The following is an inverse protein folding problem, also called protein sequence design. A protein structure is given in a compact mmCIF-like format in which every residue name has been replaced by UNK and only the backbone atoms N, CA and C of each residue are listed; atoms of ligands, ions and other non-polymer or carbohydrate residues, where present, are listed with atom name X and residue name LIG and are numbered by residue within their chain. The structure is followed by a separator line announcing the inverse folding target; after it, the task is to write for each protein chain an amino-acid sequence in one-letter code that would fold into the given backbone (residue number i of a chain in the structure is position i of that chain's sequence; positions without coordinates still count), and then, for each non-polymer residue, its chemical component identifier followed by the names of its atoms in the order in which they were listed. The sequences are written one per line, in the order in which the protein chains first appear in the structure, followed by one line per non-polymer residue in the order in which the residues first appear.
data_IF_265277849622
#
_entry.id   IF_265277849622
#
_cell.length_a   1.000
_cell.length_b   1.000
_cell.length_c   1.000
_cell.angle_alpha   90.00
_cell.angle_beta   90.00
_cell.angle_gamma   90.00
#
_symmetry.space_group_name_H-M   'P 1'
#
loop_
_entity.id
_entity.type
_entity.pdbx_description
1 polymer ?
#
# COMPACT_ATOMS: atom_id res chain seq x y z
N UNK A 1 -7.93 17.88 1.98
CA UNK A 1 -8.74 16.49 3.33
C UNK A 1 -9.94 16.61 3.39
N UNK A 2 -10.46 15.43 3.25
CA UNK A 2 -12.14 15.79 4.05
C UNK A 2 -12.78 14.14 4.71
N UNK A 3 -13.50 14.64 5.72
CA UNK A 3 -14.20 14.04 6.84
C UNK A 3 -13.65 13.66 8.51
N UNK A 4 -12.44 14.16 7.98
CA UNK A 4 -11.43 14.47 9.45
C UNK A 4 -11.71 15.55 10.56
N UNK A 5 -12.63 16.13 10.01
CA UNK A 5 -12.69 17.19 10.88
C UNK A 5 -11.42 18.28 11.82
N UNK A 6 -10.69 18.69 11.05
CA UNK A 6 -9.21 19.08 10.60
C UNK A 6 -9.29 20.21 11.82
N UNK A 7 -8.70 20.50 12.58
CA UNK A 7 -8.44 21.70 13.43
C UNK A 7 -6.78 22.30 13.27
N UNK A 8 -6.47 23.73 12.80
CA UNK A 8 -5.46 23.59 12.93
C UNK A 8 -5.16 24.02 13.73
N UNK A 9 -2.88 24.11 13.82
CA UNK A 9 -2.38 23.95 15.11
C UNK A 9 -2.06 25.84 15.00
N UNK A 10 -1.98 26.41 16.26
CA UNK A 10 -1.82 27.53 16.75
C UNK A 10 -0.03 27.97 15.18
N UNK A 11 0.83 27.52 14.99
CA UNK A 11 2.01 27.52 14.38
C UNK A 11 1.44 27.92 12.75
N UNK A 12 0.37 26.95 12.17
CA UNK A 12 -0.49 26.88 10.69
C UNK A 12 0.29 25.96 10.34
N UNK A 13 1.71 25.11 10.52
CA UNK A 13 1.83 23.88 9.78
C UNK A 13 1.31 22.83 10.36
N UNK A 14 0.15 22.38 10.84
CA UNK A 14 -0.14 21.21 10.97
C UNK A 14 -1.76 21.26 11.06
N UNK A 15 -2.52 20.58 11.15
CA UNK A 15 -3.83 20.12 11.58
C UNK A 15 -3.95 18.52 12.32
N UNK A 16 -4.67 18.81 13.47
CA UNK A 16 -5.20 17.48 14.18
C UNK A 16 -6.23 17.11 14.00
N UNK A 17 -6.54 15.67 14.11
CA UNK A 17 -7.54 15.22 14.41
C UNK A 17 -8.09 13.93 15.46
N UNK A 18 -9.34 13.97 15.62
CA UNK A 18 -9.21 12.60 16.86
C UNK A 18 -9.29 11.07 16.06
N UNK A 19 -9.27 11.40 14.57
CA UNK A 19 -8.92 9.94 13.90
C UNK A 19 -7.88 10.03 13.88
N UNK A 20 -6.78 10.93 14.14
CA UNK A 20 -4.93 10.85 13.68
C UNK A 20 -4.37 10.85 14.66
N UNK A 21 -3.84 9.42 15.21
CA UNK A 21 -2.92 9.56 16.17
C UNK A 21 -1.10 10.25 15.35
N UNK A 22 -1.25 11.57 15.44
CA UNK A 22 0.14 12.59 14.75
C UNK A 22 -0.83 13.91 14.18
N UNK A 23 0.05 14.01 13.08
CA UNK A 23 -0.02 15.21 12.43
C UNK A 23 -0.38 15.27 10.96
N UNK A 24 -1.52 15.64 10.87
CA UNK A 24 -2.02 16.07 9.34
C UNK A 24 -1.55 17.60 8.72
N UNK A 25 -1.10 17.46 6.92
CA UNK A 25 -0.34 18.16 6.54
C UNK A 25 -0.55 18.51 5.29
N UNK A 26 -0.52 19.76 4.68
CA UNK A 26 -1.18 20.17 3.45
C UNK A 26 -0.26 21.22 3.11
N UNK A 27 -0.11 21.54 1.59
CA UNK A 27 0.40 21.94 0.88
C UNK A 27 0.45 23.61 0.89
N UNK A 28 -1.15 23.96 1.49
CA UNK A 28 -1.29 25.94 1.73
C UNK A 28 -1.05 25.85 3.32
N UNK A 29 -0.46 24.89 4.03
CA UNK A 29 0.19 25.33 5.12
C UNK A 29 1.88 25.82 5.32
N UNK A 30 1.42 26.94 6.58
CA UNK A 30 3.15 27.57 6.31
C UNK A 30 3.99 26.59 6.95
N UNK A 31 5.12 27.59 5.97
CA UNK A 31 6.37 26.69 6.05
C UNK A 31 6.83 26.35 7.06
N UNK A 32 7.63 24.85 7.42
CA UNK A 32 8.71 24.05 6.09
C UNK A 32 7.44 23.22 5.22
N UNK A 33 6.18 23.36 6.04
CA UNK A 33 5.20 22.10 5.34
C UNK A 33 5.34 22.01 4.31
N UNK A 34 4.85 23.33 3.13
CA UNK A 34 4.77 23.30 1.55
C UNK A 34 6.13 22.67 1.24
N UNK A 35 7.09 23.36 1.13
CA UNK A 35 8.75 22.37 0.40
C UNK A 35 9.01 21.08 1.11
N UNK A 36 8.33 20.64 2.31
CA UNK A 36 8.74 19.10 2.96
C UNK A 36 7.39 18.47 2.32
N UNK A 37 6.37 18.38 2.32
CA UNK A 37 5.51 17.70 1.15
C UNK A 37 6.05 17.59 0.10
N UNK A 38 6.55 18.73 -0.71
CA UNK A 38 7.16 18.54 -2.07
C UNK A 38 8.14 17.47 -1.92
N UNK A 39 9.05 17.38 -1.14
CA UNK A 39 10.04 16.16 -1.00
C UNK A 39 9.74 15.01 -0.92
N UNK A 40 8.85 15.00 0.21
CA UNK A 40 8.01 13.33 0.30
C UNK A 40 7.00 13.25 -1.11
N UNK A 41 6.36 14.10 -1.92
CA UNK A 41 5.62 13.69 -3.12
C UNK A 41 7.09 13.18 -4.14
N UNK A 42 8.07 13.58 -3.93
CA UNK A 42 9.14 13.58 -4.95
C UNK A 42 9.79 12.22 -4.59
N UNK A 43 9.87 11.56 -3.29
CA UNK A 43 10.41 10.96 -2.97
C UNK A 43 10.03 9.21 -3.20
N UNK A 44 8.19 9.61 -2.92
CA UNK A 44 6.91 9.25 -3.09
C UNK A 44 7.37 8.13 -5.00
N UNK A 45 7.32 9.28 -5.45
CA UNK A 45 7.57 8.71 -7.10
C UNK A 45 9.07 8.26 -7.78
N UNK A 46 10.05 8.61 -6.66
CA UNK A 46 11.14 7.44 -6.86
C UNK A 46 11.01 6.45 -6.63
N UNK A 47 10.27 6.47 -4.98
CA UNK A 47 10.26 5.00 -4.40
C UNK A 47 9.37 4.03 -6.32
N UNK A 48 8.23 4.91 -5.96
CA UNK A 48 7.49 3.69 -7.19
C UNK A 48 8.02 3.23 -8.49
N UNK A 49 8.83 4.78 -8.89
CA UNK A 49 9.88 4.46 -9.87
C UNK A 49 10.83 2.72 -10.00
N UNK A 50 11.17 3.02 -8.74
CA UNK A 50 12.18 2.00 -8.36
C UNK A 50 11.53 1.04 -8.07
N UNK A 51 10.58 0.32 -7.80
CA UNK A 51 9.90 -1.20 -7.47
C UNK A 51 9.32 -1.12 -8.59
N UNK A 52 8.36 0.00 -9.61
CA UNK A 52 8.02 -0.45 -11.03
C UNK A 52 9.20 -1.05 -11.77
N UNK A 53 10.69 -0.30 -12.00
CA UNK A 53 12.20 -1.09 -12.57
C UNK A 53 12.65 -1.99 -12.23
N UNK A 54 12.03 -2.73 -10.71
CA UNK A 54 12.96 -3.83 -10.28
C UNK A 54 13.08 -5.12 -11.14
N UNK A 55 14.41 -5.87 -11.54
CA UNK A 55 14.55 -7.03 -12.24
C UNK A 55 13.00 -8.24 -11.50
N UNK A 56 12.10 -8.82 -12.40
CA UNK A 56 11.68 -9.49 -12.17
C UNK A 56 12.29 -10.72 -12.08
N UNK A 57 11.86 -11.72 -10.66
CA UNK A 57 12.97 -13.23 -10.49
C UNK A 57 11.35 -14.01 -10.18
N UNK A 58 10.31 -13.73 -10.09
CA UNK A 58 9.39 -14.66 -10.11
C UNK A 58 8.13 -14.12 -11.53
N UNK A 59 8.04 -14.68 -12.20
CA UNK A 59 7.61 -14.00 -13.62
C UNK A 59 6.29 -14.61 -13.29
N UNK A 60 5.00 -13.64 -14.06
CA UNK A 60 4.06 -14.00 -14.54
C UNK A 60 3.41 -15.79 -15.12
N UNK A 61 4.26 -16.29 -15.59
CA UNK A 61 3.80 -17.47 -16.29
C UNK A 61 3.88 -18.20 -15.56
N UNK A 62 4.45 -18.12 -14.36
CA UNK A 62 4.97 -19.05 -13.10
C UNK A 62 3.92 -18.73 -11.93
N UNK A 63 2.94 -17.81 -11.73
CA UNK A 63 2.34 -17.38 -10.63
C UNK A 63 1.45 -16.54 -10.60
N UNK A 64 0.99 -16.34 -12.60
CA UNK A 64 -0.12 -15.68 -12.86
C UNK A 64 -0.74 -15.96 -13.74
N UNK A 65 -0.89 -15.82 -15.01
CA UNK A 65 -1.55 -16.19 -16.13
C UNK A 65 -0.96 -16.92 -17.06
N UNK A 66 -1.41 -17.81 -17.76
CA UNK A 66 -2.79 -18.11 -18.04
C UNK A 66 -3.23 -18.98 -16.65
N UNK A 67 -1.86 -20.20 -15.82
CA UNK A 67 -2.63 -20.72 -14.59
C UNK A 67 -3.65 -20.02 -13.54
N UNK A 68 -3.30 -18.81 -13.25
CA UNK A 68 -3.78 -18.47 -12.28
C UNK A 68 -4.72 -17.00 -12.77
N UNK A 69 -4.52 -16.66 -13.64
CA UNK A 69 -5.30 -15.18 -13.85
C UNK A 69 -5.18 -14.40 -12.86
N UNK A 70 -3.63 -14.12 -12.59
CA UNK A 70 -3.30 -12.75 -10.93
C UNK A 70 -3.73 -13.14 -10.17
N UNK A 71 -4.27 -14.19 -9.81
CA UNK A 71 -5.12 -14.92 -8.42
C UNK A 71 -4.13 -15.27 -7.31
N UNK A 72 -3.67 -14.60 -6.37
CA UNK A 72 -2.43 -14.91 -5.02
C UNK A 72 -3.08 -15.80 -4.20
N UNK A 73 -4.54 -15.39 -3.77
CA UNK A 73 -4.93 -15.98 -2.36
C UNK A 73 -4.80 -17.14 -2.49
N UNK A 74 -4.69 -17.64 -1.55
CA UNK A 74 -4.30 -19.54 -1.10
C UNK A 74 -2.91 -19.81 -1.47
N UNK A 75 -1.97 -18.71 -1.62
CA UNK A 75 -0.54 -19.12 -1.68
C UNK A 75 0.02 -18.42 -0.77
N UNK A 76 1.15 -19.30 -0.41
CA UNK A 76 2.23 -18.80 -0.04
C UNK A 76 3.14 -18.59 -0.75
N UNK A 77 3.77 -17.02 -0.67
CA UNK A 77 4.98 -16.11 -1.57
C UNK A 77 5.90 -16.19 -0.54
N UNK A 78 7.42 -16.59 -1.22
CA UNK A 78 8.77 -16.73 -0.70
C UNK A 78 9.43 -15.46 -1.55
N UNK A 79 10.30 -14.63 -0.86
CA UNK A 79 11.25 -13.35 -1.11
C UNK A 79 11.18 -13.26 -3.00
N UNK A 80 11.39 -11.70 -3.12
CA UNK A 80 11.71 -11.70 -4.61
C UNK A 80 10.67 -10.97 -5.28
N UNK A 81 10.64 -10.94 -6.38
CA UNK A 81 10.09 -9.52 -7.35
C UNK A 81 9.23 -10.60 -7.84
N UNK A 82 7.74 -10.31 -8.13
CA UNK A 82 6.61 -10.53 -8.40
C UNK A 82 6.23 -9.88 -9.67
N UNK A 83 6.11 -10.06 -10.74
CA UNK A 83 5.17 -9.19 -12.04
C UNK A 83 4.39 -9.97 -12.68
N UNK A 84 3.48 -8.70 -13.17
CA UNK A 84 2.14 -9.24 -13.49
C UNK A 84 1.92 -8.37 -14.91
N UNK A 85 1.30 -8.48 -15.49
CA UNK A 85 0.56 -7.45 -16.77
C UNK A 85 -1.06 -7.47 -16.45
N UNK A 86 -1.89 -7.90 -15.87
CA UNK A 86 -3.15 -7.97 -15.96
C UNK A 86 -3.53 -7.68 -13.72
N UNK A 87 -4.82 -7.68 -13.63
CA UNK A 87 -4.85 -7.29 -12.50
C UNK A 87 -4.34 -8.48 -11.37
N UNK A 88 -4.02 -8.38 -10.00
CA UNK A 88 -3.97 -9.32 -9.10
C UNK A 88 -4.50 -9.51 -8.70
N UNK A 89 -5.36 -10.16 -7.84
CA UNK A 89 -6.58 -10.91 -7.24
C UNK A 89 -5.92 -11.39 -5.40
N UNK A 90 -6.88 -11.03 -5.26
CA UNK A 90 -6.74 -11.83 -3.60
C UNK A 90 -7.97 -12.27 -2.97
N UNK A 91 -8.49 -13.57 -3.34
CA UNK A 91 -10.03 -13.75 -3.19
C UNK A 91 -9.79 -14.81 -1.95
N UNK A 92 -8.64 -15.29 -1.59
CA UNK A 92 -8.67 -15.61 -0.64
C UNK A 92 -7.14 -15.99 0.80
N UNK A 93 -7.08 -15.47 1.41
CA UNK A 93 -5.77 -14.89 2.46
C UNK A 93 -4.85 -15.22 1.89
N UNK A 94 -3.36 -14.41 1.85
CA UNK A 94 -2.52 -14.46 0.82
C UNK A 94 -1.26 -14.67 2.19
N UNK A 95 -0.39 -15.72 2.17
CA UNK A 95 1.18 -15.64 2.94
C UNK A 95 1.99 -15.11 2.38
N UNK A 96 3.29 -14.33 3.36
CA UNK A 96 4.04 -13.89 2.73
C UNK A 96 5.12 -14.72 4.00
N UNK A 97 5.84 -15.81 3.73
CA UNK A 97 6.90 -16.44 4.56
C UNK A 97 8.31 -15.88 3.57
N UNK A 98 9.20 -15.79 5.00
CA UNK A 98 10.51 -15.33 5.00
C UNK A 98 10.88 -14.81 6.25
N UNK A 99 12.32 -13.89 6.06
CA UNK A 99 13.05 -13.81 7.61
C UNK A 99 12.45 -12.12 7.48
N UNK A 100 13.01 -11.59 8.62
CA UNK A 100 13.07 -10.26 8.91
C UNK A 100 14.20 -9.40 7.58
N UNK A 101 14.78 -10.26 7.23
CA UNK A 101 15.66 -9.47 6.33
C UNK A 101 15.09 -9.51 4.49
N UNK A 102 14.03 -10.29 4.52
CA UNK A 102 13.67 -11.01 3.23
C UNK A 102 12.81 -9.86 2.48
N UNK A 103 12.43 -9.77 1.28
CA UNK A 103 11.68 -8.41 0.59
C UNK A 103 11.05 -8.81 -0.47
N UNK A 104 9.82 -8.38 -0.35
CA UNK A 104 9.20 -8.98 -1.46
C UNK A 104 8.32 -7.50 -1.92
N UNK A 105 8.63 -7.61 -3.47
CA UNK A 105 7.88 -6.69 -4.46
C UNK A 105 6.87 -7.18 -5.35
N UNK A 106 5.81 -6.90 -5.23
CA UNK A 106 4.91 -7.37 -5.80
C UNK A 106 3.99 -6.20 -6.91
N UNK A 107 4.37 -6.22 -8.53
CA UNK A 107 4.21 -5.57 -9.22
C UNK A 107 3.38 -5.42 -10.33
N UNK A 108 1.84 -4.54 -10.49
CA UNK A 108 1.25 -5.10 -11.99
C UNK A 108 1.04 -4.04 -12.57
N UNK A 109 1.48 -3.93 -13.98
CA UNK A 109 0.61 -2.75 -14.69
C UNK A 109 -0.91 -2.66 -15.05
N UNK A 110 -1.70 -3.05 -14.33
CA UNK A 110 -2.92 -3.11 -13.89
C UNK A 110 -3.33 -2.92 -12.19
N UNK A 111 -4.24 -3.30 -11.77
CA UNK A 111 -5.28 -2.96 -10.52
C UNK A 111 -4.69 -4.13 -9.23
N UNK A 112 -4.15 -3.72 -8.27
CA UNK A 112 -4.77 -5.14 -7.05
C UNK A 112 -5.70 -4.98 -6.44
N UNK A 113 -7.28 -6.03 -6.54
CA UNK A 113 -7.98 -6.34 -6.21
C UNK A 113 -8.15 -7.22 -4.96
N UNK A 114 -8.38 -6.46 -3.73
CA UNK A 114 -8.44 -7.71 -2.44
C UNK A 114 -9.89 -7.72 -2.00
N UNK A 115 -10.44 -9.19 -2.12
CA UNK A 115 -11.65 -9.12 -1.67
C UNK A 115 -12.19 -9.28 -0.10
N UNK A 116 -13.26 -9.01 -0.28
CA UNK A 116 -13.72 -9.03 1.77
C UNK A 116 -13.35 -10.19 2.47
N UNK A 117 -13.01 -9.87 3.74
CA UNK A 117 -12.88 -10.81 5.10
C UNK A 117 -11.37 -11.99 4.23
N UNK A 118 -11.05 -11.28 3.85
CA UNK A 118 -9.07 -11.54 3.01
C UNK A 118 -8.03 -11.18 4.17
N UNK A 119 -7.31 -11.76 4.02
CA UNK A 119 -5.90 -11.18 5.14
C UNK A 119 -4.88 -11.32 4.42
N UNK A 120 -4.03 -10.49 4.42
CA UNK A 120 -2.51 -10.75 4.55
C UNK A 120 -1.67 -10.91 5.67
N UNK A 121 -1.19 -12.12 5.10
CA UNK A 121 -0.57 -13.27 7.16
C UNK A 121 1.20 -13.07 6.50
N UNK A 122 1.53 -12.98 7.84
CA UNK A 122 3.16 -12.56 7.95
C UNK A 122 3.92 -14.03 8.43
N UNK A 123 4.23 -14.90 7.51
CA UNK A 123 5.00 -15.71 8.61
C UNK A 123 6.76 -15.95 8.37
N UNK A 124 7.28 -16.75 8.97
CA UNK A 124 8.50 -17.28 9.19
C UNK A 124 9.61 -15.55 10.00
N UNK A 125 9.38 -14.92 9.70
CA UNK A 125 9.78 -13.44 10.51
C UNK A 125 9.60 -11.96 9.17
N UNK A 126 8.96 -12.77 8.17
CA UNK A 126 8.41 -11.64 7.20
C UNK A 126 7.61 -10.58 7.99
N UNK A 127 8.35 -9.15 7.55
CA UNK A 127 7.99 -7.62 8.05
C UNK A 127 7.31 -7.24 7.02
N UNK A 128 6.39 -6.36 7.49
CA UNK A 128 5.37 -5.79 6.27
C UNK A 128 6.03 -4.30 5.82
N UNK A 129 6.89 -3.69 6.32
CA UNK A 129 8.09 -2.69 5.84
C UNK A 129 8.49 -3.09 4.51
N UNK A 130 8.80 -4.40 4.52
CA UNK A 130 9.28 -5.26 3.33
C UNK A 130 8.88 -5.65 2.45
N UNK A 131 7.52 -5.55 2.44
CA UNK A 131 6.37 -5.83 1.21
C UNK A 131 6.51 -4.53 0.51
N UNK A 132 6.82 -4.52 -0.47
CA UNK A 132 6.30 -3.68 -1.67
C UNK A 132 4.99 -3.79 -2.69
N UNK A 133 4.07 -2.95 -2.61
CA UNK A 133 3.17 -3.31 -3.82
C UNK A 133 2.87 -2.40 -4.56
N UNK A 134 3.03 -2.63 -5.77
CA UNK A 134 3.29 -1.61 -6.93
C UNK A 134 2.30 -1.62 -8.09
N UNK A 135 1.53 -1.10 -8.04
CA UNK A 135 0.59 -0.62 -9.38
C UNK A 135 0.49 0.61 -9.71
N UNK A 136 0.34 0.05 -10.97
CA UNK A 136 0.18 1.22 -12.27
C UNK A 136 -1.42 1.74 -12.57
N UNK A 137 -2.30 1.61 -11.76
CA UNK A 137 -3.37 2.17 -11.88
C UNK A 137 -3.96 1.92 -9.92
N UNK A 138 -5.34 1.38 -9.69
CA UNK A 138 -5.71 1.26 -8.43
C UNK A 138 -4.96 0.00 -7.02
N UNK A 139 -5.19 0.44 -6.13
CA UNK A 139 -5.15 -0.64 -5.17
C UNK A 139 -6.69 -0.79 -3.96
N UNK A 140 -7.61 -1.39 -4.09
CA UNK A 140 -8.66 -1.78 -4.28
C UNK A 140 -9.08 -2.48 -2.98
N UNK A 141 -9.60 -2.64 -1.94
CA UNK A 141 -9.66 -3.19 -0.55
C UNK A 141 -10.96 -3.22 -0.30
N UNK A 142 -11.37 -4.21 -0.44
CA UNK A 142 -12.73 -4.69 -0.01
C UNK A 142 -13.16 -4.80 1.69
N UNK A 143 -14.33 -4.66 1.96
CA UNK A 143 -14.85 -4.91 3.59
C UNK A 143 -14.13 -5.46 4.16
N UNK A 144 -14.22 -5.68 5.67
CA UNK A 144 -12.83 -6.65 6.57
C UNK A 144 -11.92 -6.97 5.88
N UNK A 145 -11.26 -6.73 4.96
CA UNK A 145 -10.15 -7.12 4.44
C UNK A 145 -9.04 -6.18 5.10
N UNK A 146 -7.59 -7.26 5.31
CA UNK A 146 -6.51 -6.44 6.18
C UNK A 146 -5.42 -6.75 4.93
N UNK A 147 -4.07 -5.75 5.20
CA UNK A 147 -3.20 -5.88 4.28
C UNK A 147 -2.16 -5.27 4.88
N UNK A 148 -0.21 -6.19 3.97
CA UNK A 148 0.69 -5.76 4.99
C UNK A 148 1.09 -4.98 4.33
N UNK A 149 2.15 -4.14 4.59
CA UNK A 149 2.89 -3.64 4.31
C UNK A 149 2.74 -2.04 3.26
N UNK A 150 3.87 -1.94 1.86
CA UNK A 150 3.97 0.03 1.62
C UNK A 150 3.67 -0.21 0.20
N UNK A 151 1.97 0.51 -0.15
CA UNK A 151 1.62 0.56 -0.95
C UNK A 151 2.41 1.99 -2.02
N UNK A 152 2.28 1.51 -3.17
CA UNK A 152 2.99 2.66 -4.29
C UNK A 152 1.90 2.36 -5.43
N UNK A 153 0.81 3.27 -5.34
CA UNK A 153 0.11 3.19 -6.53
C UNK A 153 -0.07 4.50 -7.43
N UNK A 154 -0.38 4.35 -9.14
CA UNK A 154 0.46 5.37 -9.51
C UNK A 154 -1.53 5.85 -9.58
N UNK A 155 -2.54 5.41 -9.43
CA UNK A 155 -4.22 6.10 -9.06
C UNK A 155 -4.13 6.26 -7.50
N UNK A 156 -5.52 5.77 -7.47
CA UNK A 156 -6.31 5.51 -6.37
C UNK A 156 -5.83 4.42 -5.30
N UNK A 157 -6.21 4.44 -3.88
CA UNK A 157 -6.26 3.55 -3.37
C UNK A 157 -7.55 3.62 -2.30
N UNK A 158 -8.19 2.61 -2.26
CA UNK A 158 -9.65 2.79 -1.70
C UNK A 158 -9.77 1.68 -0.36
N UNK A 159 -10.15 1.95 0.32
CA UNK A 159 -10.40 0.63 1.34
C UNK A 159 -11.88 1.06 1.89
N UNK A 160 -12.57 -0.10 1.79
CA UNK A 160 -13.91 -0.12 2.20
C UNK A 160 -13.70 -0.60 3.83
N UNK A 161 -15.58 -0.32 4.04
CA UNK A 161 -15.50 -0.24 5.40
C UNK A 161 -14.79 -1.48 6.39
N UNK A 162 -14.33 -1.18 7.58
CA UNK A 162 -13.67 -1.83 8.47
C UNK A 162 -12.34 -2.42 7.87
N UNK A 163 -11.78 -2.68 6.75
CA UNK A 163 -10.70 -2.60 6.18
C UNK A 163 -9.28 -2.09 7.11
N UNK A 164 -8.22 -2.79 7.08
CA UNK A 164 -7.13 -2.70 7.77
C UNK A 164 -5.75 -2.73 6.86
N UNK A 165 -4.64 -1.68 7.79
CA UNK A 165 -3.61 -2.09 7.16
C UNK A 165 -2.12 -1.79 8.02
N UNK A 166 -1.65 -2.44 8.00
CA UNK A 166 -0.29 -2.31 8.58
C UNK A 166 1.05 -2.09 7.97
N UNK A 167 1.23 -0.43 7.94
CA UNK A 167 2.46 -0.11 6.90
C UNK A 167 2.19 1.16 6.75
N UNK A 168 2.18 1.77 5.09
CA UNK A 168 1.91 2.98 4.43
C UNK A 168 1.49 2.78 3.06
N UNK A 169 0.45 4.33 3.21
CA UNK A 169 -0.37 4.13 1.79
C UNK A 169 0.53 5.35 0.90
N UNK A 170 0.75 5.51 -0.06
CA UNK A 170 1.33 6.40 -0.56
C UNK A 170 0.18 6.16 -2.50
N UNK A 171 -0.40 7.05 -2.75
CA UNK A 171 -1.28 7.33 -4.08
C UNK A 171 -0.42 8.62 -4.87
N UNK A 172 -0.54 8.32 -5.68
CA UNK A 172 -0.39 9.77 -7.00
C UNK A 172 -1.61 10.23 -6.95
N UNK A 173 -3.09 9.91 -6.78
CA UNK A 173 -4.01 10.37 -7.08
C UNK A 173 -4.38 10.59 -5.51
N UNK A 174 -5.82 10.02 -5.32
CA UNK A 174 -6.59 10.11 -3.79
C UNK A 174 -6.17 8.52 -3.42
N UNK A 175 -6.34 8.85 -1.51
CA UNK A 175 -6.90 8.03 -0.82
C UNK A 175 -8.42 7.77 -0.15
N UNK A 176 -9.05 6.92 -0.64
CA UNK A 176 -10.61 7.29 -0.17
C UNK A 176 -10.33 5.94 1.25
N UNK A 177 -11.18 6.06 2.18
CA UNK A 177 -11.17 5.39 3.14
C UNK A 177 -12.87 5.53 3.84
N UNK A 178 -13.15 4.51 4.39
CA UNK A 178 -14.31 4.36 4.74
C UNK A 178 -14.18 3.11 6.09
N UNK A 179 -14.11 3.91 7.65
CA UNK A 179 -13.83 3.69 8.60
C UNK A 179 -12.81 2.04 9.04
N UNK A 180 -11.37 2.99 8.58
CA UNK A 180 -10.70 2.32 8.05
C UNK A 180 -9.35 2.10 9.43
N UNK A 181 -8.90 1.07 9.67
CA UNK A 181 -7.57 1.43 10.72
C UNK A 181 -6.01 0.93 9.92
N UNK A 182 -5.20 2.54 9.81
CA UNK A 182 -4.18 2.59 9.32
C UNK A 182 -2.87 2.72 10.58
N UNK A 183 -2.34 1.73 10.40
CA UNK A 183 -1.08 1.08 11.54
C UNK A 183 0.09 1.60 10.62
N UNK A 184 0.85 2.35 11.07
CA UNK A 184 2.24 2.96 10.43
C UNK A 184 3.08 1.84 10.95
N UNK A 185 3.60 0.97 10.43
CA UNK A 185 4.82 0.57 10.88
C UNK A 185 6.51 1.15 11.36
N UNK A 186 7.01 0.76 12.19
CA UNK A 186 8.06 1.39 12.53
C UNK A 186 9.14 0.45 12.00
N UNK A 187 10.12 1.17 11.15
CA UNK A 187 11.38 0.83 9.95
C UNK A 187 12.24 1.13 11.72
#
# INVERSE_FOLDING_TARGET
MTGFTLVLDSSGQFSKSTQVTGNVYAASYATPTAPELSTAVYDMEAAYNDGAGRATTKPESEYGAPKYAGEIGGKTLGPGVYSFIIDVNISNDVTFSGTSEDVFIIRTSASFIQATNTQVILEGGALAENIFWVSALEYSLAADSHTEGIILAKTAVKFATGASINGRIFAQTAVTLQKVLITQTTC
#
